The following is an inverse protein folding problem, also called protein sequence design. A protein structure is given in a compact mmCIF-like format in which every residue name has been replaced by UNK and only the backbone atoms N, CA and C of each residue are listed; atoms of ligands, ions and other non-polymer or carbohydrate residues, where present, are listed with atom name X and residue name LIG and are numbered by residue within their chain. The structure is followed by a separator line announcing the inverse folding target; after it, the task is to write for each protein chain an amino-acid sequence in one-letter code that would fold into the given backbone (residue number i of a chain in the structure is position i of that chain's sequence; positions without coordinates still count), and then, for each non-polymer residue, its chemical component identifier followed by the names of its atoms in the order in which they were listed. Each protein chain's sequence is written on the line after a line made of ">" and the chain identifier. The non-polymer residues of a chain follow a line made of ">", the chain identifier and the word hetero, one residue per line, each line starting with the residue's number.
data_IF_184788225289
#
_entry.id   IF_184788225289
#
_cell.length_a   1.000
_cell.length_b   1.000
_cell.length_c   1.000
_cell.angle_alpha   90.00
_cell.angle_beta   90.00
_cell.angle_gamma   90.00
#
_symmetry.space_group_name_H-M   'P 1'
#
loop_
_entity.id
_entity.type
_entity.pdbx_description
1 polymer ?
#
# COMPACT_ATOMS: atom_id res chain seq x y z
N UNK A 1 10.26 23.67 11.50
CA UNK A 1 8.50 23.94 11.17
C UNK A 1 8.70 23.28 9.77
N UNK A 2 8.46 21.23 9.77
CA UNK A 2 7.90 20.78 8.35
C UNK A 2 6.97 21.26 7.84
N UNK A 3 6.60 21.73 6.52
CA UNK A 3 5.46 21.73 5.92
C UNK A 3 4.61 21.41 5.80
N UNK A 4 3.37 21.31 6.45
CA UNK A 4 2.53 20.13 6.67
C UNK A 4 1.63 20.55 5.14
N UNK A 5 2.72 20.08 3.65
CA UNK A 5 1.95 20.28 2.73
C UNK A 5 1.42 18.70 2.36
N UNK A 6 -0.12 18.37 2.72
CA UNK A 6 -1.14 17.81 1.73
C UNK A 6 -0.19 17.25 0.14
N UNK A 7 -0.16 16.38 0.13
CA UNK A 7 0.69 15.91 -1.16
C UNK A 7 -0.04 15.68 -1.53
N UNK A 8 -0.42 16.36 -2.94
CA UNK A 8 -2.00 17.16 -3.95
C UNK A 8 -1.96 15.36 -4.65
N UNK A 9 -3.35 15.15 -4.60
CA UNK A 9 -3.36 14.08 -5.36
C UNK A 9 -3.99 12.47 -4.54
N UNK A 10 -3.98 12.23 -3.62
CA UNK A 10 -4.22 11.42 -2.85
C UNK A 10 -5.97 10.73 -2.81
N UNK A 11 -6.16 12.23 -2.18
CA UNK A 11 -7.55 12.24 -2.18
C UNK A 11 -8.78 12.07 -3.23
N UNK A 12 -8.46 12.94 -4.10
CA UNK A 12 -8.92 13.00 -6.03
C UNK A 12 -8.73 11.29 -6.64
N UNK A 13 -7.81 10.84 -5.77
CA UNK A 13 -7.18 9.23 -7.09
C UNK A 13 -8.39 8.44 -5.96
N UNK A 14 -8.39 8.64 -4.64
CA UNK A 14 -9.40 7.49 -3.78
C UNK A 14 -11.07 7.83 -4.23
N UNK A 15 -11.28 9.19 -4.58
CA UNK A 15 -12.17 9.93 -5.31
C UNK A 15 -12.99 9.19 -6.60
N UNK A 16 -11.62 9.17 -7.21
CA UNK A 16 -12.10 8.87 -8.85
C UNK A 16 -12.23 7.26 -8.30
N UNK A 17 -12.03 6.22 -7.53
CA UNK A 17 -12.14 4.60 -7.36
C UNK A 17 -13.70 4.93 -6.61
N UNK A 18 -13.91 5.41 -5.92
CA UNK A 18 -15.40 5.55 -5.47
C UNK A 18 -16.55 5.95 -6.80
N UNK A 19 -16.40 6.58 -7.01
CA UNK A 19 -17.10 7.26 -8.37
C UNK A 19 -17.46 6.32 -9.78
N UNK A 20 -16.07 5.90 -10.09
CA UNK A 20 -15.73 4.46 -10.89
C UNK A 20 -16.74 3.22 -10.34
N UNK A 21 -16.65 2.67 -9.29
CA UNK A 21 -17.09 1.77 -8.51
C UNK A 21 -18.40 1.67 -8.68
N UNK A 22 -18.93 3.11 -8.50
CA UNK A 22 -20.71 3.60 -8.01
C UNK A 22 -20.76 3.53 -9.76
N UNK A 23 -20.50 4.03 -10.76
CA UNK A 23 -21.18 4.15 -11.73
C UNK A 23 -20.90 2.70 -12.65
N UNK A 24 -20.29 1.87 -12.32
CA UNK A 24 -20.06 0.22 -12.71
C UNK A 24 -21.20 -0.27 -12.25
N UNK A 25 -21.30 -0.28 -10.49
CA UNK A 25 -22.52 -0.76 -10.21
C UNK A 25 -24.00 -0.57 -10.98
N UNK A 26 -23.87 1.06 -11.25
CA UNK A 26 -25.15 1.66 -11.29
C UNK A 26 -25.80 1.11 -12.90
N UNK A 27 -24.13 0.49 -13.97
CA UNK A 27 -24.91 -0.02 -15.45
C UNK A 27 -24.86 -1.22 -14.77
N UNK A 28 -24.51 -1.84 -14.10
CA UNK A 28 -24.42 -3.52 -13.64
C UNK A 28 -26.15 -3.28 -13.63
N UNK A 29 -26.37 -3.06 -12.50
CA UNK A 29 -28.01 -3.03 -12.31
C UNK A 29 -29.04 -2.32 -13.03
N UNK A 30 -28.69 -1.40 -13.91
CA UNK A 30 -29.47 -1.15 -15.46
C UNK A 30 -29.66 -2.14 -15.94
N UNK A 31 -28.53 -2.45 -16.69
CA UNK A 31 -28.24 -3.76 -17.43
C UNK A 31 -29.04 -5.05 -17.19
N UNK A 32 -29.27 -5.63 -15.90
CA UNK A 32 -29.76 -6.89 -15.02
C UNK A 32 -31.16 -6.47 -15.09
N UNK A 33 -31.30 -5.28 -14.33
CA UNK A 33 -33.26 -5.03 -14.10
C UNK A 33 -33.56 -4.88 -15.90
N UNK A 34 -32.48 -4.44 -17.27
CA UNK A 34 -33.59 -4.15 -18.72
C UNK A 34 -33.28 -6.32 -19.49
N UNK A 35 -32.31 -6.32 -18.70
CA UNK A 35 -32.02 -7.97 -19.51
C UNK A 35 -32.54 -8.95 -18.66
N UNK A 36 -33.10 -9.11 -17.04
CA UNK A 36 -33.44 -9.70 -16.37
C UNK A 36 -32.89 -10.72 -16.11
N UNK A 37 -31.43 -10.28 -15.89
CA UNK A 37 -30.48 -11.70 -15.61
C UNK A 37 -30.14 -11.15 -14.50
N UNK A 38 -30.48 -12.73 -13.62
CA UNK A 38 -29.76 -12.89 -12.52
C UNK A 38 -28.37 -12.43 -11.90
N UNK A 39 -27.84 -13.00 -13.08
CA UNK A 39 -25.91 -13.73 -13.15
C UNK A 39 -25.82 -11.49 -13.21
N UNK A 40 -26.36 -10.90 -13.87
CA UNK A 40 -26.25 -9.16 -13.98
C UNK A 40 -26.35 -8.83 -12.86
N UNK A 41 -27.13 -8.95 -11.78
CA UNK A 41 -27.39 -8.51 -11.44
C UNK A 41 -26.91 -8.92 -9.39
N UNK A 42 -26.60 -10.40 -9.36
CA UNK A 42 -25.76 -10.56 -8.34
C UNK A 42 -24.11 -10.36 -8.77
N UNK A 43 -24.01 -10.09 -9.71
CA UNK A 43 -22.70 -9.46 -10.07
C UNK A 43 -22.54 -7.68 -9.74
N UNK A 44 -24.08 -7.08 -10.05
CA UNK A 44 -24.09 -5.67 -9.33
C UNK A 44 -24.15 -5.41 -7.78
N UNK A 45 -24.85 -6.94 -7.44
CA UNK A 45 -24.49 -6.58 -5.80
C UNK A 45 -23.25 -7.32 -5.08
N UNK A 46 -22.18 -8.24 -5.55
CA UNK A 46 -20.98 -8.42 -5.30
C UNK A 46 -20.33 -7.12 -5.32
N UNK A 47 -19.93 -6.21 -6.90
CA UNK A 47 -19.43 -4.66 -6.90
C UNK A 47 -19.84 -3.60 -5.44
N UNK A 48 -21.23 -4.17 -5.05
CA UNK A 48 -21.19 -2.94 -4.07
C UNK A 48 -20.70 -3.17 -2.90
N UNK A 49 -20.39 -4.13 -2.54
CA UNK A 49 -19.38 -5.02 -1.71
C UNK A 49 -17.88 -4.27 -1.83
N UNK A 50 -17.52 -4.44 -3.19
CA UNK A 50 -16.37 -3.75 -3.71
C UNK A 50 -16.04 -2.14 -3.44
N UNK A 51 -17.52 -1.49 -3.52
CA UNK A 51 -17.59 -0.23 -3.35
C UNK A 51 -16.91 0.11 -1.73
N UNK A 52 -17.13 -0.83 -0.70
CA UNK A 52 -17.28 -0.42 0.68
C UNK A 52 -15.87 -0.40 0.83
N UNK A 53 -15.12 -1.53 0.07
CA UNK A 53 -13.25 -1.23 0.44
C UNK A 53 -12.89 0.05 -0.43
N UNK A 54 -13.45 0.64 -1.50
CA UNK A 54 -13.26 1.89 -2.49
C UNK A 54 -13.59 2.91 -1.23
N UNK A 55 -14.78 3.12 -0.70
CA UNK A 55 -14.88 3.97 0.68
C UNK A 55 -14.11 4.15 1.96
N UNK A 56 -13.67 3.03 2.24
CA UNK A 56 -12.93 2.85 3.46
C UNK A 56 -11.70 3.41 2.62
N UNK A 57 -11.02 3.30 1.83
CA UNK A 57 -9.58 3.79 0.99
C UNK A 57 -9.88 4.91 1.20
N UNK A 58 -11.04 5.73 0.54
CA UNK A 58 -11.17 7.14 0.57
C UNK A 58 -11.23 8.09 1.87
N UNK A 59 -11.64 7.22 2.99
CA UNK A 59 -12.07 7.94 4.11
C UNK A 59 -10.35 7.57 4.73
N UNK A 60 -9.95 6.56 5.33
CA UNK A 60 -8.46 6.48 5.33
C UNK A 60 -7.57 7.32 5.30
N UNK A 61 -7.41 7.96 3.47
CA UNK A 61 -6.99 8.86 2.77
C UNK A 61 -6.91 10.16 3.76
N UNK A 62 -8.53 10.48 3.42
CA UNK A 62 -8.88 12.18 3.65
C UNK A 62 -7.97 11.97 5.71
N UNK A 63 -8.44 10.82 6.28
CA UNK A 63 -8.14 10.79 7.89
C UNK A 63 -6.52 10.85 7.75
N UNK A 64 -5.73 10.28 7.06
CA UNK A 64 -4.24 10.82 7.01
C UNK A 64 -3.55 11.61 7.31
N UNK A 65 -4.50 12.31 5.94
CA UNK A 65 -4.06 13.90 5.46
C UNK A 65 -4.23 14.96 6.97
N UNK A 66 -5.03 14.32 7.71
CA UNK A 66 -4.78 15.54 8.91
C UNK A 66 -3.93 15.50 9.57
N UNK A 67 -3.52 16.92 10.23
CA UNK A 67 -2.20 17.03 10.69
C UNK A 67 -2.49 16.48 12.44
N UNK A 68 -1.49 16.48 13.11
CA UNK A 68 -1.40 15.95 14.43
C UNK A 68 -2.23 16.93 15.42
N UNK A 69 -2.51 15.83 16.52
CA UNK A 69 -3.84 16.73 17.34
C UNK A 69 -3.60 16.07 18.98
N UNK A 70 -4.41 16.53 19.37
CA UNK A 70 -3.89 15.94 21.30
C UNK A 70 -3.65 14.64 21.61
N UNK A 71 -4.54 13.86 20.38
CA UNK A 71 -4.60 12.19 20.70
C UNK A 71 -3.51 11.48 20.03
N UNK A 72 -3.43 12.56 18.57
CA UNK A 72 -2.25 11.76 18.03
C UNK A 72 -1.25 12.57 17.38
N UNK A 73 -0.17 12.71 18.28
CA UNK A 73 1.10 13.30 18.33
C UNK A 73 1.75 13.20 17.09
N UNK A 74 1.91 12.26 16.47
CA UNK A 74 2.77 11.60 15.38
C UNK A 74 1.88 11.98 14.12
N UNK A 75 0.31 12.04 13.95
CA UNK A 75 -0.15 12.93 12.91
C UNK A 75 -1.08 11.27 12.91
N UNK A 76 -1.92 10.96 11.58
CA UNK A 76 -3.09 9.84 11.49
C UNK A 76 -2.99 8.90 10.12
N UNK A 77 -1.74 9.18 10.02
CA UNK A 77 -0.85 8.67 9.06
C UNK A 77 -0.77 6.96 8.91
N UNK A 78 -0.34 6.21 10.26
CA UNK A 78 -0.71 5.00 10.03
C UNK A 78 -2.34 4.20 9.86
N UNK A 79 -3.21 5.05 9.89
CA UNK A 79 -4.79 4.80 9.55
C UNK A 79 -4.84 4.03 7.94
N UNK A 80 -3.98 4.23 7.18
CA UNK A 80 -4.05 4.35 5.82
C UNK A 80 -3.13 2.96 5.60
N UNK A 81 -2.39 2.57 6.69
CA UNK A 81 -1.93 0.96 6.67
C UNK A 81 -3.25 0.08 7.58
N UNK A 82 -3.91 0.53 8.57
CA UNK A 82 -4.83 -0.08 8.72
C UNK A 82 -5.77 -1.06 7.89
N UNK A 83 -6.61 0.54 7.01
CA UNK A 83 -7.38 0.27 5.47
C UNK A 83 -7.00 -0.45 4.69
N UNK A 84 -5.56 -0.45 4.04
CA UNK A 84 -4.71 -1.29 3.08
C UNK A 84 -5.21 -2.61 3.93
N UNK A 85 -4.29 -3.02 5.10
CA UNK A 85 -4.71 -4.54 5.74
C UNK A 85 -6.19 -4.63 5.71
N UNK A 86 -7.27 -4.35 6.06
CA UNK A 86 -8.45 -4.55 5.50
C UNK A 86 -9.05 -4.82 4.65
N UNK A 87 -8.50 -4.25 3.60
CA UNK A 87 -8.52 -4.15 2.02
C UNK A 87 -7.93 -5.87 1.53
N UNK A 88 -6.57 -5.92 2.26
CA UNK A 88 -6.27 -7.44 2.14
C UNK A 88 -7.04 -8.46 2.56
N UNK A 89 -7.73 -8.69 3.73
CA UNK A 89 -8.34 -9.58 4.16
C UNK A 89 -9.92 -9.32 3.76
N UNK A 90 -10.23 -8.26 2.80
CA UNK A 90 -11.44 -8.02 1.63
C UNK A 90 -11.17 -9.38 0.87
N UNK A 91 -10.09 -9.07 -0.27
CA UNK A 91 -9.48 -9.93 -1.12
C UNK A 91 -9.33 -11.30 -0.69
N UNK A 92 -8.82 -11.46 0.53
CA UNK A 92 -8.18 -13.00 0.82
C UNK A 92 -9.73 -13.54 1.24
N UNK A 93 -11.10 -12.70 1.55
CA UNK A 93 -12.17 -13.37 1.62
C UNK A 93 -12.97 -14.17 0.68
N UNK A 94 -12.79 -12.51 -0.46
CA UNK A 94 -13.28 -13.11 -1.94
C UNK A 94 -12.72 -14.14 -2.88
N UNK A 95 -11.62 -14.16 -2.58
CA UNK A 95 -10.55 -15.57 -2.98
C UNK A 95 -11.01 -16.70 -2.42
N UNK A 96 -11.26 -16.74 -1.24
CA UNK A 96 -11.90 -18.17 -0.52
C UNK A 96 -13.01 -18.49 -0.93
N UNK A 97 -14.37 -17.72 -1.47
CA UNK A 97 -15.49 -18.00 -1.74
C UNK A 97 -15.01 -17.96 -3.38
N UNK A 98 -13.85 -17.78 -4.16
CA UNK A 98 -13.95 -18.23 -5.47
C UNK A 98 -13.69 -19.45 -5.53
N UNK A 99 -12.25 -19.43 -4.95
CA UNK A 99 -11.93 -21.45 -4.40
C UNK A 99 -12.96 -22.13 -4.14
N UNK A 100 -13.94 -22.34 -3.17
CA UNK A 100 -15.25 -22.88 -2.32
C UNK A 100 -16.18 -22.84 -3.82
N UNK A 101 -16.65 -22.08 -4.71
CA UNK A 101 -17.40 -22.16 -6.32
C UNK A 101 -16.73 -23.19 -6.80
N UNK A 102 -15.31 -23.06 -7.29
CA UNK A 102 -14.76 -23.91 -8.24
C UNK A 102 -14.57 -24.70 -7.90
N UNK A 103 -14.31 -25.55 -6.56
CA UNK A 103 -13.87 -27.10 -6.15
C UNK A 103 -15.92 -27.44 -5.99
N UNK A 104 -16.41 -27.10 -5.95
CA UNK A 104 -17.83 -27.44 -5.70
C UNK A 104 -18.26 -27.42 -7.37
N UNK A 105 -18.09 -26.73 -8.35
CA UNK A 105 -18.25 -26.55 -9.41
C UNK A 105 -17.61 -28.37 -10.23
N UNK A 106 -16.13 -28.85 -9.94
CA UNK A 106 -15.64 -29.41 -10.05
C UNK A 106 -16.36 -30.79 -9.66
N UNK A 107 -16.99 -31.00 -8.49
CA UNK A 107 -17.42 -31.98 -7.99
C UNK A 107 -18.83 -32.35 -8.40
N UNK A 108 -20.09 -31.18 -8.84
CA UNK A 108 -21.12 -31.31 -8.78
C UNK A 108 -21.48 -31.12 -10.85
N UNK A 109 -20.09 -30.65 -11.38
CA UNK A 109 -19.99 -30.45 -12.60
C UNK A 109 -20.84 -29.16 -12.98
N UNK A 110 -19.80 -28.11 -13.68
CA UNK A 110 -20.55 -26.85 -14.39
C UNK A 110 -21.53 -26.79 -15.31
N UNK A 111 -22.40 -26.05 -15.11
CA UNK A 111 -23.64 -25.97 -15.81
C UNK A 111 -23.20 -24.21 -16.53
N UNK A 112 -22.78 -24.55 -17.89
CA UNK A 112 -22.37 -23.05 -18.68
C UNK A 112 -23.47 -22.40 -18.47
N UNK A 113 -23.55 -21.02 -18.26
CA UNK A 113 -24.65 -19.93 -18.20
C UNK A 113 -24.70 -19.39 -19.81
N UNK A 114 -25.45 -19.48 -20.97
CA UNK A 114 -24.90 -18.32 -21.98
C UNK A 114 -25.11 -17.10 -21.10
N UNK A 115 -24.14 -16.49 -21.26
CA UNK A 115 -24.10 -14.88 -20.51
C UNK A 115 -24.80 -14.04 -21.90
N UNK A 116 -24.54 -14.10 -23.07
CA UNK A 116 -24.82 -13.10 -24.01
C UNK A 116 -24.44 -11.58 -23.81
N UNK A 117 -25.04 -10.97 -23.52
CA UNK A 117 -25.02 -9.34 -23.47
C UNK A 117 -24.29 -8.99 -22.25
N UNK A 118 -24.24 -10.19 -20.86
CA UNK A 118 -23.50 -10.18 -20.08
C UNK A 118 -21.97 -9.98 -20.32
N UNK A 119 -21.49 -10.91 -21.35
CA UNK A 119 -20.33 -10.77 -21.14
C UNK A 119 -19.26 -9.41 -21.38
N UNK A 120 -20.24 -8.41 -22.37
CA UNK A 120 -20.11 -7.51 -22.75
C UNK A 120 -19.64 -6.30 -21.34
N UNK A 121 -20.78 -6.64 -20.14
CA UNK A 121 -20.27 -5.62 -19.21
C UNK A 121 -19.35 -6.27 -18.62
N UNK A 122 -18.98 -7.52 -18.58
CA UNK A 122 -17.85 -7.83 -17.41
C UNK A 122 -16.67 -7.43 -18.38
N UNK A 123 -17.00 -7.94 -19.51
CA UNK A 123 -15.56 -6.64 -20.23
C UNK A 123 -15.29 -5.32 -20.20
N UNK A 124 -16.30 -4.76 -19.90
CA UNK A 124 -16.19 -3.30 -19.91
C UNK A 124 -15.59 -2.92 -18.36
N UNK A 125 -16.55 -3.69 -17.46
CA UNK A 125 -16.14 -3.24 -15.74
C UNK A 125 -14.56 -3.76 -15.77
N UNK A 126 -14.06 -4.63 -16.66
CA UNK A 126 -12.76 -5.58 -16.46
C UNK A 126 -11.67 -4.35 -16.86
N UNK A 127 -12.10 -3.27 -17.90
CA UNK A 127 -11.34 -2.50 -18.80
C UNK A 127 -10.97 -0.98 -17.95
N UNK A 128 -12.41 -1.16 -17.21
CA UNK A 128 -12.46 -0.10 -16.39
C UNK A 128 -12.20 0.10 -15.60
N UNK A 129 -12.11 -1.06 -14.25
CA UNK A 129 -11.01 -1.55 -13.18
C UNK A 129 -10.01 -1.65 -13.43
N UNK A 130 -9.21 -2.13 -14.46
CA UNK A 130 -8.19 -2.21 -14.90
C UNK A 130 -7.20 -0.74 -15.05
N UNK A 131 -8.01 0.04 -15.73
CA UNK A 131 -7.49 1.41 -16.00
C UNK A 131 -7.59 2.70 -14.60
N UNK A 132 -8.72 2.34 -14.07
CA UNK A 132 -8.49 2.79 -12.47
C UNK A 132 -7.67 2.26 -11.70
N UNK A 133 -7.20 0.80 -11.16
CA UNK A 133 -6.43 0.47 -10.76
C UNK A 133 -5.23 1.04 -11.09
N UNK A 134 -4.77 0.95 -12.79
CA UNK A 134 -3.16 1.56 -12.81
C UNK A 134 -2.67 3.01 -12.59
N UNK A 135 -3.90 4.03 -12.93
CA UNK A 135 -4.16 5.58 -12.07
C UNK A 135 -3.76 5.22 -10.39
N UNK A 136 -4.62 4.96 -10.11
CA UNK A 136 -4.70 4.45 -8.20
C UNK A 136 -3.43 4.39 -7.55
N UNK A 137 -3.01 2.73 -8.39
CA UNK A 137 -1.70 2.37 -8.18
C UNK A 137 -0.55 3.44 -8.81
N UNK A 138 -0.59 4.05 -9.44
CA UNK A 138 0.78 5.35 -9.95
C UNK A 138 1.07 6.20 -9.01
N UNK A 139 -0.36 6.39 -8.65
CA UNK A 139 -0.73 7.90 -7.04
C UNK A 139 0.08 7.20 -6.27
N UNK A 140 -0.62 5.93 -5.47
CA UNK A 140 -0.36 5.55 -4.29
C UNK A 140 1.43 5.46 -4.44
N UNK A 141 2.10 4.57 -5.22
CA UNK A 141 3.60 4.60 -5.18
C UNK A 141 4.34 6.11 -5.42
N UNK A 142 3.43 6.87 -5.92
CA UNK A 142 3.96 8.44 -5.88
C UNK A 142 3.74 8.93 -4.62
N UNK A 143 3.14 8.71 -3.79
CA UNK A 143 2.71 9.25 -2.59
C UNK A 143 3.08 8.44 -1.53
N UNK A 144 3.61 6.88 -1.64
CA UNK A 144 3.76 5.99 -0.57
C UNK A 144 2.56 5.88 0.63
N UNK A 145 1.43 5.95 -0.25
CA UNK A 145 -0.08 5.97 0.18
C UNK A 145 -0.57 4.27 0.25
N UNK A 146 -0.68 3.74 1.66
CA UNK A 146 -0.96 2.13 1.71
C UNK A 146 -2.20 1.92 1.01
N UNK A 147 -3.21 2.87 1.40
CA UNK A 147 -4.36 2.76 1.13
C UNK A 147 -5.07 3.14 -0.23
N UNK A 148 -4.19 3.88 -0.86
CA UNK A 148 -4.53 3.35 -2.46
C UNK A 148 -3.94 2.77 -3.00
N UNK A 149 -3.01 2.10 -2.41
CA UNK A 149 -2.17 0.57 -2.87
C UNK A 149 -2.78 -0.86 -2.86
N UNK A 150 -3.86 -0.53 -2.11
CA UNK A 150 -4.57 -1.36 -1.49
C UNK A 150 -5.99 -1.58 -2.58
N UNK A 151 -6.49 -0.75 -2.51
CA UNK A 151 -7.66 -0.02 -3.39
C UNK A 151 -6.96 -0.24 -4.63
N UNK A 152 -6.16 -0.17 -5.11
CA UNK A 152 -5.53 -0.24 -6.78
C UNK A 152 -5.71 -1.68 -6.98
N UNK A 153 -4.85 -2.85 -5.26
CA UNK A 153 -4.70 -4.16 -5.31
C UNK A 153 -6.00 -4.95 -5.74
N UNK A 154 -7.23 -4.36 -4.66
CA UNK A 154 -8.60 -4.71 -5.01
C UNK A 154 -8.98 -4.30 -6.40
N UNK A 155 -9.46 -3.41 -7.11
CA UNK A 155 -9.90 -3.22 -8.08
C UNK A 155 -9.06 -4.24 -9.50
N UNK A 156 -7.96 -4.58 -9.37
CA UNK A 156 -7.32 -5.22 -10.24
C UNK A 156 -7.49 -6.63 -9.81
N UNK A 157 -7.88 -6.94 -8.61
CA UNK A 157 -8.08 -8.40 -8.04
C UNK A 157 -9.42 -8.44 -9.19
N UNK A 158 -10.50 -7.71 -9.11
CA UNK A 158 -11.73 -7.95 -9.55
C UNK A 158 -11.76 -8.02 -11.47
N UNK A 159 -10.97 -7.26 -11.94
CA UNK A 159 -10.56 -7.50 -12.90
C UNK A 159 -9.39 -8.56 -13.79
N UNK A 160 -8.80 -9.22 -12.47
CA UNK A 160 -8.10 -10.71 -12.93
C UNK A 160 -9.13 -11.87 -12.68
N UNK A 161 -10.14 -11.40 -11.61
CA UNK A 161 -11.34 -12.40 -11.34
C UNK A 161 -12.23 -11.92 -12.94
N UNK A 162 -12.76 -11.44 -13.44
CA UNK A 162 -13.88 -11.17 -14.98
C UNK A 162 -12.45 -11.54 -16.03
N UNK A 163 -11.40 -11.61 -16.11
CA UNK A 163 -10.43 -12.01 -16.61
C UNK A 163 -10.25 -13.42 -16.78
N UNK A 164 -10.30 -14.16 -15.84
CA UNK A 164 -10.52 -15.99 -15.25
C UNK A 164 -11.58 -16.45 -15.76
N UNK A 165 -13.06 -15.09 -15.54
CA UNK A 165 -14.37 -16.15 -16.16
C UNK A 165 -14.26 -16.10 -17.61
N UNK A 166 -14.15 -14.80 -18.18
CA UNK A 166 -13.88 -14.57 -19.52
C UNK A 166 -12.90 -15.90 -20.69
N UNK A 167 -11.92 -16.11 -20.07
CA UNK A 167 -11.16 -16.91 -20.17
C UNK A 167 -11.10 -18.73 -19.77
N UNK A 168 -12.24 -18.69 -18.90
CA UNK A 168 -12.69 -20.10 -19.18
C UNK A 168 -13.95 -20.07 -19.74
N UNK A 169 -14.63 -19.06 -20.01
CA UNK A 169 -15.84 -19.63 -20.86
C UNK A 169 -15.16 -19.80 -22.39
N UNK A 170 -14.49 -18.90 -22.75
CA UNK A 170 -13.71 -19.08 -24.31
C UNK A 170 -13.23 -20.40 -24.21
N UNK A 171 -12.30 -21.23 -23.47
CA UNK A 171 -11.46 -21.98 -23.02
C UNK A 171 -12.85 -23.70 -23.40
N UNK A 172 -13.95 -23.54 -22.53
CA UNK A 172 -14.63 -24.40 -22.73
C UNK A 172 -15.77 -24.26 -24.09
N UNK A 173 -15.68 -23.33 -24.72
CA UNK A 173 -16.41 -23.11 -26.12
C UNK A 173 -15.69 -23.95 -26.75
N UNK A 174 -14.21 -23.61 -26.83
CA UNK A 174 -13.23 -24.30 -28.18
C UNK A 174 -13.34 -25.40 -28.07
N UNK A 175 -12.95 -25.98 -26.54
CA UNK A 175 -12.30 -27.54 -26.31
C UNK A 175 -13.70 -28.40 -25.88
N UNK A 176 -15.20 -27.70 -25.22
CA UNK A 176 -16.14 -28.83 -24.92
C UNK A 176 -15.55 -29.32 -23.88
N UNK A 177 -14.76 -29.02 -22.57
CA UNK A 177 -14.25 -29.20 -22.01
C UNK A 177 -14.82 -28.76 -20.23
N UNK A 178 -15.69 -28.70 -19.75
CA UNK A 178 -16.25 -27.93 -18.18
C UNK A 178 -15.38 -27.99 -17.46
N UNK A 179 -14.62 -28.71 -16.74
CA UNK A 179 -13.62 -28.58 -16.50
C UNK A 179 -12.77 -27.44 -16.12
N UNK A 180 -12.29 -27.19 -17.37
CA UNK A 180 -11.41 -25.81 -17.63
C UNK A 180 -12.14 -24.75 -17.09
N UNK A 181 -12.88 -23.99 -16.90
CA UNK A 181 -13.62 -23.26 -16.33
C UNK A 181 -13.20 -23.13 -14.85
N UNK A 182 -13.67 -23.94 -13.91
CA UNK A 182 -13.25 -24.04 -12.60
C UNK A 182 -11.57 -23.93 -12.62
N UNK A 183 -11.23 -24.43 -13.25
CA UNK A 183 -9.61 -24.94 -13.23
C UNK A 183 -8.91 -23.69 -13.60
N UNK A 184 -9.26 -22.72 -14.14
CA UNK A 184 -8.70 -21.34 -14.22
C UNK A 184 -9.29 -20.60 -13.32
N UNK A 185 -10.44 -20.66 -12.39
CA UNK A 185 -10.92 -20.25 -11.81
C UNK A 185 -9.58 -20.38 -10.33
N UNK A 186 -9.52 -21.24 -10.04
CA UNK A 186 -8.74 -21.87 -8.90
C UNK A 186 -7.36 -21.13 -9.68
N UNK A 187 -6.48 -21.20 -10.33
CA UNK A 187 -5.90 -20.60 -10.88
C UNK A 187 -5.08 -19.10 -10.58
N UNK A 188 -6.41 -18.34 -10.89
CA UNK A 188 -6.65 -16.75 -10.87
C UNK A 188 -6.71 -16.75 -9.23
N UNK A 189 -7.53 -17.55 -8.52
CA UNK A 189 -7.86 -17.32 -6.99
C UNK A 189 -6.48 -17.80 -6.52
N UNK A 190 -5.52 -18.34 -6.73
CA UNK A 190 -4.47 -18.44 -6.11
C UNK A 190 -3.70 -17.17 -6.37
N UNK A 191 -3.47 -16.42 -7.39
CA UNK A 191 -2.84 -15.40 -7.46
C UNK A 191 -3.04 -13.82 -6.42
N UNK A 192 -5.03 -14.47 -6.87
CA UNK A 192 -5.37 -13.30 -5.70
C UNK A 192 -4.98 -13.10 -4.40
N UNK A 193 -4.74 -14.65 -3.87
CA UNK A 193 -4.62 -15.31 -2.32
C UNK A 193 -3.34 -14.37 -2.32
N UNK A 194 -2.28 -14.75 -3.04
CA UNK A 194 -1.21 -14.35 -2.94
C UNK A 194 -0.79 -12.72 -2.56
N UNK A 195 -1.65 -12.04 -3.39
CA UNK A 195 -1.76 -10.63 -3.31
C UNK A 195 -2.32 -9.79 -2.26
N UNK A 196 -3.53 -10.97 -1.57
CA UNK A 196 -4.12 -10.39 -0.51
C UNK A 196 -3.15 -9.91 0.54
N UNK A 197 -2.22 -11.54 0.88
CA UNK A 197 -1.37 -11.81 1.61
C UNK A 197 -0.29 -11.13 2.06
N UNK A 198 0.23 -10.61 0.34
CA UNK A 198 1.17 -9.85 0.55
C UNK A 198 1.08 -8.22 1.00
N UNK A 199 -0.23 -8.12 0.76
CA UNK A 199 -0.78 -6.22 1.13
C UNK A 199 -0.98 -6.23 2.13
N UNK A 200 -1.61 -7.68 3.63
CA UNK A 200 -1.80 -7.74 4.71
C UNK A 200 -0.51 -7.77 5.22
N UNK A 201 0.38 -8.76 4.82
CA UNK A 201 1.66 -8.26 5.67
C UNK A 201 2.40 -7.16 5.53
N UNK A 202 2.22 -6.74 4.45
CA UNK A 202 2.99 -5.52 4.29
C UNK A 202 2.50 -4.53 5.18
N UNK A 203 1.46 -4.32 5.23
CA UNK A 203 0.35 -3.33 6.42
C UNK A 203 0.87 -3.66 7.45
N UNK A 204 1.01 -4.52 8.01
CA UNK A 204 1.43 -5.55 9.06
C UNK A 204 2.59 -4.99 9.87
N UNK A 205 3.83 -5.34 8.63
CA UNK A 205 5.01 -4.96 9.17
C UNK A 205 4.89 -3.38 9.52
N UNK A 206 4.42 -2.47 8.67
CA UNK A 206 4.60 -0.97 8.88
C UNK A 206 3.67 -0.68 10.47
N UNK A 207 2.65 -1.53 10.27
CA UNK A 207 1.90 -1.09 11.91
C UNK A 207 2.39 -1.23 13.29
N UNK A 208 3.72 -2.22 13.23
CA UNK A 208 4.64 -2.97 13.96
C UNK A 208 6.19 -1.89 13.91
N UNK A 209 6.35 -1.19 13.19
CA UNK A 209 7.21 0.01 13.65
C UNK A 209 8.37 -1.39 12.72
N UNK A 210 8.40 -1.78 11.59
CA UNK A 210 9.45 -2.56 10.90
C UNK A 210 10.31 -1.39 10.53
N UNK A 211 11.77 -1.80 10.69
CA UNK A 211 12.73 -0.46 9.83
C UNK A 211 12.80 -0.03 9.11
N UNK A 212 13.07 1.10 7.85
CA UNK A 212 13.25 1.46 7.13
C UNK A 212 14.40 0.19 6.27
N UNK A 213 13.98 0.13 4.96
CA UNK A 213 14.68 -0.40 3.87
C UNK A 213 16.41 -0.15 3.90
N UNK A 214 17.18 -0.94 3.82
CA UNK A 214 18.65 -1.17 3.48
C UNK A 214 19.00 -0.04 3.14
N UNK A 215 18.56 0.75 1.74
CA UNK A 215 19.06 1.72 1.35
C UNK A 215 18.92 3.00 1.90
N UNK A 216 17.70 3.40 2.53
CA UNK A 216 17.38 4.22 3.52
C UNK A 216 18.12 3.77 4.43
N UNK A 217 18.63 3.05 5.29
CA UNK A 217 19.71 3.10 6.17
C UNK A 217 20.86 3.63 5.84
N UNK A 218 21.32 3.16 4.91
CA UNK A 218 22.49 3.21 4.37
C UNK A 218 22.70 5.03 3.74
N UNK A 219 21.66 5.22 3.51
CA UNK A 219 22.06 7.03 3.40
C UNK A 219 22.03 7.50 5.14
N UNK A 220 21.33 7.15 5.51
CA UNK A 220 20.98 8.25 7.24
C UNK A 220 22.42 7.53 7.54
N UNK A 221 23.41 6.38 7.52
CA UNK A 221 24.67 5.97 7.71
C UNK A 221 25.86 7.13 7.30
N UNK A 222 25.76 7.47 5.75
CA UNK A 222 26.38 8.17 5.23
C UNK A 222 26.50 9.43 5.49
N UNK A 223 24.91 10.10 5.66
CA UNK A 223 25.11 11.58 6.75
C UNK A 223 25.84 11.38 8.05
N UNK A 224 25.70 10.84 8.23
CA UNK A 224 26.20 10.89 9.42
C UNK A 224 27.26 10.51 9.66
N UNK A 225 28.16 9.24 8.46
CA UNK A 225 29.64 9.66 8.74
C UNK A 225 30.15 11.40 8.18
N UNK A 226 29.72 11.70 7.48
CA UNK A 226 30.12 13.37 6.47
C UNK A 226 29.90 14.03 7.51
N UNK A 227 29.43 14.20 8.81
CA UNK A 227 29.98 15.13 9.90
C UNK A 227 31.36 14.59 10.92
N UNK A 228 31.70 13.86 10.56
CA UNK A 228 32.78 13.62 11.14
C UNK A 228 34.11 15.04 11.22
N UNK A 229 34.27 15.27 10.33
CA UNK A 229 34.44 16.66 9.90
C UNK A 229 34.19 18.01 10.78
N UNK A 230 33.16 17.65 11.39
CA UNK A 230 32.06 18.53 12.15
C UNK A 230 32.21 18.18 13.91
N UNK A 231 32.71 17.53 13.97
CA UNK A 231 33.28 16.80 15.32
C UNK A 231 32.21 15.85 16.11
N UNK A 232 31.84 14.83 15.17
CA UNK A 232 30.99 13.70 15.52
C UNK A 232 31.88 12.50 14.90
N UNK A 233 32.07 12.07 16.61
CA UNK A 233 32.74 10.88 16.61
C UNK A 233 32.59 9.28 16.89
N UNK A 234 31.43 9.26 16.75
CA UNK A 234 30.42 7.97 16.42
C UNK A 234 28.77 8.31 16.28
N UNK A 235 28.21 7.03 16.25
CA UNK A 235 26.49 7.16 16.22
C UNK A 235 26.01 5.49 16.57
N UNK A 236 25.23 5.57 17.67
CA UNK A 236 24.30 4.22 17.91
C UNK A 236 22.84 4.58 17.87
N UNK A 237 22.49 3.01 18.37
CA UNK A 237 21.20 3.31 18.61
C UNK A 237 20.16 3.47 17.89
N UNK A 238 20.30 3.57 16.56
CA UNK A 238 19.87 3.74 15.15
C UNK A 238 18.45 3.00 14.92
N UNK A 239 17.40 4.07 14.98
CA UNK A 239 15.65 3.03 14.97
C UNK A 239 15.37 3.76 14.09
N UNK A 240 14.72 2.90 13.59
CA UNK A 240 13.78 3.75 12.56
C UNK A 240 12.30 3.34 12.34
N UNK A 241 10.94 3.84 11.85
CA UNK A 241 10.29 3.58 11.38
C UNK A 241 9.65 4.19 10.15
N UNK A 242 8.34 3.86 9.77
CA UNK A 242 7.47 4.43 8.88
C UNK A 242 5.94 4.47 9.59
N UNK A 243 5.60 5.42 9.10
CA UNK A 243 3.95 5.45 8.91
C UNK A 243 3.75 6.38 7.99
N UNK A 244 2.56 5.85 6.84
CA UNK A 244 2.36 5.76 5.41
C UNK A 244 3.30 6.31 4.81
N UNK A 245 3.55 7.51 4.28
CA UNK A 245 4.76 8.21 3.68
C UNK A 245 6.10 9.50 4.39
N UNK A 246 5.81 9.35 5.78
CA UNK A 246 6.28 9.93 6.99
C UNK A 246 7.38 8.92 7.44
N UNK A 247 8.73 9.00 7.68
CA UNK A 247 10.13 8.20 8.02
C UNK A 247 9.79 9.18 9.34
N UNK A 248 10.27 8.26 10.28
CA UNK A 248 10.67 8.41 11.65
C UNK A 248 12.59 7.89 12.33
N UNK A 249 13.61 8.72 12.18
CA UNK A 249 14.28 8.45 12.47
C UNK A 249 15.08 8.74 14.09
N UNK A 250 15.75 7.74 15.27
CA UNK A 250 15.63 7.99 16.31
C UNK A 250 17.27 7.52 16.10
N UNK A 251 18.21 8.54 16.80
CA UNK A 251 19.87 7.77 17.24
C UNK A 251 20.53 8.62 17.95
N UNK A 252 21.23 7.81 18.55
CA UNK A 252 22.38 8.75 19.49
C UNK A 252 23.97 8.97 18.36
N UNK A 253 24.22 10.22 18.78
CA UNK A 253 25.15 10.86 18.03
C UNK A 253 26.16 11.68 19.50
N UNK A 254 27.62 10.73 19.20
CA UNK A 254 28.91 11.23 19.99
C UNK A 254 29.80 11.92 19.54
N UNK A 255 30.00 12.92 20.23
CA UNK A 255 30.88 14.29 20.15
C UNK A 255 31.95 14.16 20.17
N UNK A 256 33.09 14.73 19.51
CA UNK A 256 34.67 14.98 20.57
C UNK A 256 34.35 15.38 21.54
N UNK A 257 35.38 15.04 22.52
CA UNK A 257 35.66 15.88 23.95
C UNK A 257 36.11 17.10 23.49
N UNK A 258 35.86 18.14 24.35
CA UNK A 258 35.82 19.81 24.19
C UNK A 258 35.15 20.08 23.12
N UNK A 259 33.68 19.79 22.54
CA UNK A 259 32.94 20.07 22.00
C UNK A 259 31.99 20.87 22.51
N UNK A 260 31.15 21.87 22.64
CA UNK A 260 30.43 22.56 23.17
C UNK A 260 28.93 21.90 23.27
N UNK A 261 27.99 22.01 24.07
CA UNK A 261 27.12 21.90 23.41
C UNK A 261 26.01 22.65 22.52
N UNK A 262 26.38 23.98 22.46
CA UNK A 262 26.09 24.93 21.69
C UNK A 262 26.51 24.03 19.89
N UNK A 263 27.71 24.35 19.87
CA UNK A 263 28.26 23.27 18.60
C UNK A 263 27.73 22.44 18.38
N UNK A 264 27.83 21.57 19.28
CA UNK A 264 26.90 19.91 19.19
C UNK A 264 25.23 20.05 18.96
N UNK A 265 24.61 21.27 19.46
CA UNK A 265 23.50 21.39 19.00
C UNK A 265 23.23 21.62 17.43
N UNK A 266 23.97 22.53 17.18
CA UNK A 266 24.01 23.18 15.08
C UNK A 266 24.42 22.23 14.62
N UNK A 267 25.71 21.12 15.18
CA UNK A 267 26.11 20.32 13.82
C UNK A 267 24.88 19.27 13.73
N UNK A 268 24.23 19.15 15.10
CA UNK A 268 22.82 17.67 15.09
C UNK A 268 21.82 18.51 14.17
N UNK A 269 21.25 19.61 14.61
CA UNK A 269 20.55 20.42 13.54
C UNK A 269 20.82 19.88 11.87
N UNK A 270 21.96 20.48 11.44
CA UNK A 270 22.38 20.35 10.44
C UNK A 270 22.22 18.96 9.48
N UNK A 271 22.73 18.35 10.27
CA UNK A 271 22.78 16.42 10.35
C UNK A 271 21.31 16.06 10.16
N UNK A 272 20.02 16.53 10.93
CA UNK A 272 18.46 16.11 10.62
C UNK A 272 18.56 16.76 9.87
N UNK A 273 18.77 18.12 9.28
CA UNK A 273 18.62 18.69 7.76
C UNK A 273 19.00 17.59 6.47
N UNK A 274 20.59 17.07 6.89
CA UNK A 274 20.77 16.53 5.97
C UNK A 274 20.29 15.24 5.58
N UNK A 275 19.94 14.28 6.85
CA UNK A 275 19.37 12.90 6.93
C UNK A 275 17.87 13.31 6.16
N UNK A 276 17.17 14.20 6.45
CA UNK A 276 15.57 14.41 5.87
C UNK A 276 15.73 15.14 4.56
N UNK A 277 16.66 15.64 4.13
CA UNK A 277 17.09 15.88 2.57
C UNK A 277 17.21 14.55 1.22
N UNK A 278 18.00 13.50 2.35
CA UNK A 278 18.49 12.43 1.70
C UNK A 278 17.49 11.36 1.83
N UNK A 279 16.39 11.41 2.71
CA UNK A 279 15.40 10.39 2.94
C UNK A 279 13.98 11.37 2.04
N UNK A 280 13.92 12.52 1.75
CA UNK A 280 13.15 13.04 1.00
C UNK A 280 11.94 13.64 1.79
N UNK A 281 12.46 13.85 3.10
CA UNK A 281 11.54 14.65 4.61
C UNK A 281 11.46 13.23 5.27
N UNK A 282 11.77 13.73 6.37
CA UNK A 282 11.72 12.63 7.74
C UNK A 282 11.57 12.92 8.88
N UNK A 283 11.15 12.74 9.73
CA UNK A 283 11.05 13.46 11.24
C UNK A 283 12.30 13.01 11.94
N UNK A 284 13.55 13.60 12.36
CA UNK A 284 14.68 12.94 13.34
C UNK A 284 14.92 13.59 14.39
N UNK A 285 15.00 12.90 15.08
CA UNK A 285 15.66 12.69 16.76
C UNK A 285 17.15 12.77 16.87
N UNK A 286 17.91 13.22 17.67
CA UNK A 286 18.98 13.25 17.76
C UNK A 286 19.39 13.06 18.92
N UNK A 287 19.54 12.31 19.76
CA UNK A 287 20.61 12.41 21.14
C UNK A 287 21.91 12.26 21.49
N UNK A 288 22.23 13.90 21.95
CA UNK A 288 23.47 13.86 21.63
C UNK A 288 24.02 13.18 23.23
N UNK A 289 25.30 12.59 22.95
CA UNK A 289 26.60 12.19 23.80
C UNK A 289 27.88 12.44 23.89
N UNK A 290 28.50 12.49 24.89
CA UNK A 290 29.97 12.82 24.64
C UNK A 290 30.81 11.54 24.06
N UNK A 291 32.00 11.62 24.05
CA UNK A 291 32.71 10.62 23.15
C UNK A 291 33.07 9.42 24.18
N UNK A 292 33.08 8.90 24.88
CA UNK A 292 33.36 8.05 26.11
C UNK A 292 32.33 6.56 25.95
N UNK A 293 31.33 7.61 25.34
CA UNK A 293 29.79 6.24 24.91
C UNK A 293 30.13 5.61 23.79
N UNK A 294 30.73 5.88 22.71
CA UNK A 294 31.12 5.43 21.47
C UNK A 294 31.64 4.34 21.63
N UNK A 295 30.79 3.60 21.14
CA UNK A 295 31.29 1.94 20.93
C UNK A 295 32.04 1.50 20.15
N UNK A 296 32.81 0.26 20.41
CA UNK A 296 33.66 -0.22 19.34
C UNK A 296 32.93 -0.34 18.06
N UNK A 297 33.42 -0.13 17.02
CA UNK A 297 32.75 -0.97 15.55
C UNK A 297 32.33 0.62 15.27
N UNK A 298 32.35 1.70 15.75
CA UNK A 298 30.70 2.56 15.16
C UNK A 298 31.92 4.11 15.69
N UNK A 299 33.05 3.47 16.04
CA UNK A 299 34.13 5.33 15.15
C UNK A 299 33.72 6.11 13.80
N UNK A 300 33.98 7.01 14.07
CA UNK A 300 33.48 7.84 12.41
C UNK A 300 35.09 8.57 12.57
N UNK A 301 36.29 8.20 11.75
CA UNK A 301 37.18 9.19 11.47
C UNK A 301 36.37 10.21 10.58
N UNK A 302 37.97 11.31 11.28
CA UNK A 302 37.92 12.43 10.77
C UNK A 302 38.23 12.71 9.60
N UNK A 303 38.62 11.83 8.30
CA UNK A 303 39.23 11.72 7.36
C UNK A 303 38.85 10.38 6.76
N UNK A 304 37.77 9.94 6.69
CA UNK A 304 36.52 9.85 6.15
C UNK A 304 35.92 10.48 4.89
N UNK A 305 37.08 10.48 3.75
CA UNK A 305 36.10 11.79 2.39
C UNK A 305 35.77 10.10 1.68
N UNK A 306 34.79 10.03 1.57
CA UNK A 306 34.33 9.21 0.64
C UNK A 306 33.76 9.88 -0.78
#
# INVERSE_FOLDING_TARGET
>A
MISDAAMPGRTPAAALSVVSNSALILLKFIAGSITGSVAILTEALHSSIDLIASVVAFFSVRKAEEPADEDHRYGHEKIENVAAGIEGMLILVGSGVIVFESIRRLIEGAAVERLGFGIVVIALSMVANLAVSAFVARRGRATGSAALEGDAAHLRTDALTSAGVLAGLVAVQVTGERWIDPAVALAVAAAIVWSGLRIMFRSARVLVDEALPEPELEAITAAVRSFGIRGVAGFHQLRTRRAGARRYVDLHVQFRSGTTLEDAHETAHDLQDAIGDRLGGADVLIHLEPEDRVRPGTEITANEES
#
